data_IF_170291167951
#
_entry.id   IF_170291167951
#
_cell.length_a   1.000
_cell.length_b   1.000
_cell.length_c   1.000
_cell.angle_alpha   90.00
_cell.angle_beta   90.00
_cell.angle_gamma   90.00
#
_symmetry.space_group_name_H-M   'P 1'
#
loop_
_entity.id
_entity.type
_entity.pdbx_description
1 polymer ?
#
# COMPACT_ATOMS: atom_id res chain seq x y z
N UNK A 1 3.92 -39.26 -11.65
CA UNK A 1 4.00 -39.04 -10.11
C UNK A 1 4.74 -37.67 -9.84
N UNK A 2 4.47 -36.35 -8.87
CA UNK A 2 3.40 -36.29 -8.27
C UNK A 2 2.95 -34.44 -7.94
N UNK A 3 1.92 -33.87 -8.29
CA UNK A 3 2.40 -32.24 -7.81
C UNK A 3 1.45 -32.44 -6.63
N UNK A 4 2.45 -32.16 -5.96
CA UNK A 4 2.07 -32.10 -4.66
C UNK A 4 1.60 -30.54 -4.16
N UNK A 5 0.79 -30.02 -3.96
CA UNK A 5 -0.07 -28.67 -3.64
C UNK A 5 -0.31 -28.85 -2.46
N UNK A 6 0.98 -27.99 -1.30
CA UNK A 6 0.70 -27.42 -0.38
C UNK A 6 -0.46 -26.94 0.18
N UNK A 7 -1.48 -27.43 0.86
CA UNK A 7 -2.59 -26.42 1.19
C UNK A 7 -2.38 -25.49 2.28
N UNK A 8 -2.13 -24.24 1.98
CA UNK A 8 -1.65 -22.67 3.24
C UNK A 8 -3.12 -22.73 3.44
N UNK A 9 -3.38 -23.58 4.34
CA UNK A 9 -4.34 -23.59 5.19
C UNK A 9 -3.64 -22.20 6.49
N UNK A 10 -4.65 -21.30 6.36
CA UNK A 10 -4.32 -20.10 7.11
C UNK A 10 -5.99 -19.55 7.39
N UNK A 11 -6.24 -19.93 8.60
CA UNK A 11 -7.75 -19.62 9.82
C UNK A 11 -8.45 -19.19 8.94
N UNK A 12 -9.65 -19.93 8.30
CA UNK A 12 -10.77 -19.94 7.66
C UNK A 12 -11.69 -21.03 8.89
N UNK A 13 -12.26 -20.14 9.88
CA UNK A 13 -13.05 -20.10 10.73
C UNK A 13 -13.43 -19.44 11.58
N UNK A 14 -13.57 -18.08 11.46
CA UNK A 14 -14.27 -17.06 12.20
C UNK A 14 -14.73 -15.39 11.50
N UNK A 15 -15.58 -14.97 11.89
CA UNK A 15 -15.61 -13.82 11.21
C UNK A 15 -14.62 -12.54 11.01
N UNK A 16 -14.30 -12.69 9.78
CA UNK A 16 -12.85 -12.35 9.18
C UNK A 16 -13.66 -10.59 9.55
N UNK A 17 -12.42 -9.85 10.26
CA UNK A 17 -12.40 -8.17 9.99
C UNK A 17 -12.21 -8.10 8.77
N UNK A 18 -12.49 -7.16 7.99
CA UNK A 18 -12.48 -6.40 6.81
C UNK A 18 -11.28 -6.31 6.63
N UNK A 19 -10.15 -6.89 5.62
CA UNK A 19 -8.97 -6.81 5.17
C UNK A 19 -8.40 -5.29 5.56
N UNK A 20 -7.58 -4.50 6.36
CA UNK A 20 -7.00 -3.61 5.72
C UNK A 20 -6.07 -3.65 4.36
N UNK A 21 -6.10 -2.56 3.92
CA UNK A 21 -5.26 -2.93 2.36
C UNK A 21 -3.82 -2.04 3.02
N UNK A 22 -2.78 -2.70 2.24
CA UNK A 22 -1.62 -2.21 2.38
C UNK A 22 -1.61 -0.52 2.35
N UNK A 23 -2.10 -0.55 1.33
CA UNK A 23 -1.83 1.17 0.68
C UNK A 23 -2.27 1.89 2.03
N UNK A 24 -3.62 1.31 2.46
CA UNK A 24 -4.48 2.27 4.05
C UNK A 24 -3.68 2.77 5.04
N UNK A 25 -3.21 1.17 5.26
CA UNK A 25 -1.79 0.84 6.37
C UNK A 25 -0.75 1.43 6.22
N UNK A 26 -0.11 2.05 4.97
CA UNK A 26 0.94 2.86 5.04
C UNK A 26 0.44 4.05 4.57
N UNK A 27 -0.57 4.50 4.61
CA UNK A 27 -1.39 6.04 4.42
C UNK A 27 -1.23 6.07 3.02
N UNK A 28 -0.80 5.71 2.33
CA UNK A 28 -0.22 5.86 0.72
C UNK A 28 -1.53 6.05 -0.05
N UNK A 29 -1.56 6.95 -1.07
CA UNK A 29 -2.70 6.96 -2.08
C UNK A 29 -2.33 6.04 -3.29
N UNK A 30 -1.09 5.61 -3.94
CA UNK A 30 -0.34 4.22 -4.64
C UNK A 30 -0.69 3.04 -4.47
N UNK A 31 -1.05 2.56 -5.08
CA UNK A 31 -1.66 0.95 -4.68
C UNK A 31 -0.30 0.23 -4.29
N UNK A 32 -0.16 -0.26 -2.90
CA UNK A 32 1.24 -0.84 -2.86
C UNK A 32 1.04 -2.38 -3.21
N UNK A 33 -0.15 -3.01 -3.19
CA UNK A 33 -0.61 -4.45 -3.54
C UNK A 33 -0.46 -4.25 -5.16
N UNK A 34 -0.30 -3.85 -5.60
CA UNK A 34 -0.47 -3.60 -7.39
C UNK A 34 0.70 -3.64 -7.77
N UNK A 35 1.79 -2.74 -6.62
CA UNK A 35 3.34 -2.93 -7.05
C UNK A 35 3.75 -4.03 -6.45
N UNK A 36 3.34 -4.97 -5.69
CA UNK A 36 3.45 -5.83 -5.10
C UNK A 36 3.58 -6.61 -6.08
N UNK A 37 2.54 -7.28 -6.78
CA UNK A 37 2.41 -7.91 -7.95
C UNK A 37 3.19 -7.71 -9.15
N UNK A 38 3.27 -6.78 -9.67
CA UNK A 38 4.48 -6.01 -10.60
C UNK A 38 5.79 -6.76 -10.88
N UNK A 39 6.18 -6.62 -8.75
CA UNK A 39 7.87 -7.13 -8.28
C UNK A 39 7.66 -8.63 -8.74
N UNK A 40 6.28 -9.19 -8.28
CA UNK A 40 6.58 -10.92 -8.57
C UNK A 40 6.64 -11.00 -10.39
N UNK A 41 5.68 -10.49 -11.16
CA UNK A 41 5.94 -11.10 -12.17
C UNK A 41 6.60 -10.28 -13.19
N UNK A 42 7.55 -9.12 -12.93
CA UNK A 42 8.79 -8.28 -13.14
C UNK A 42 10.24 -10.01 -12.82
N UNK A 43 9.91 -10.88 -12.39
CA UNK A 43 11.09 -11.28 -11.62
C UNK A 43 12.69 -10.93 -11.44
N UNK A 44 12.07 -9.31 -11.18
CA UNK A 44 13.16 -8.45 -10.64
C UNK A 44 13.86 -8.66 -9.47
N UNK A 45 13.75 -9.78 -8.45
CA UNK A 45 14.11 -10.61 -7.77
C UNK A 45 13.55 -11.71 -7.01
N UNK A 46 14.37 -13.03 -6.47
CA UNK A 46 13.99 -14.13 -6.23
C UNK A 46 13.26 -13.77 -4.66
N UNK A 47 13.67 -13.15 -4.03
CA UNK A 47 12.61 -12.50 -2.86
C UNK A 47 12.69 -10.82 -2.52
N UNK A 48 11.80 -10.41 -2.24
CA UNK A 48 11.88 -9.05 -1.93
C UNK A 48 11.22 -8.69 -0.31
N UNK A 49 11.90 -7.69 0.68
CA UNK A 49 11.02 -7.66 1.71
C UNK A 49 9.82 -7.12 1.68
N UNK A 50 8.96 -7.16 2.77
CA UNK A 50 7.30 -6.81 2.72
C UNK A 50 7.51 -5.49 2.80
N UNK A 51 8.60 -4.62 2.76
CA UNK A 51 8.64 -3.24 3.19
C UNK A 51 8.87 -2.36 1.16
N UNK A 52 9.48 -3.66 0.31
CA UNK A 52 9.83 -3.19 -0.59
C UNK A 52 9.11 -2.39 -1.38
N UNK A 53 7.63 -3.07 -1.60
CA UNK A 53 6.49 -2.60 -2.32
C UNK A 53 5.95 -0.95 -1.95
N UNK A 54 6.21 -0.91 -0.49
CA UNK A 54 5.92 0.17 0.27
C UNK A 54 6.78 1.56 -0.18
N UNK A 55 8.21 1.05 0.07
CA UNK A 55 9.03 2.65 -0.36
C UNK A 55 8.80 2.38 -1.65
N UNK A 56 8.89 2.10 -2.72
CA UNK A 56 8.38 2.33 -3.99
C UNK A 56 6.96 2.64 -4.30
N UNK A 57 5.98 2.61 -3.85
CA UNK A 57 4.91 3.35 -3.75
C UNK A 57 5.45 4.93 -3.09
N UNK A 58 5.95 4.86 -2.10
CA UNK A 58 6.10 6.17 -1.16
C UNK A 58 6.90 7.31 -2.56
N UNK A 59 8.03 6.44 -3.01
CA UNK A 59 8.97 7.65 -3.93
C UNK A 59 7.96 7.57 -5.30
N UNK A 60 7.22 7.00 -5.72
CA UNK A 60 6.64 7.19 -6.93
C UNK A 60 5.45 8.15 -6.57
N UNK A 61 4.73 8.12 -5.12
CA UNK A 61 3.85 9.03 -4.81
C UNK A 61 4.21 10.57 -4.47
N UNK A 62 5.64 10.66 -4.18
CA UNK A 62 6.58 11.65 -3.77
C UNK A 62 6.90 12.11 -5.28
N UNK A 63 7.51 11.63 -6.45
CA UNK A 63 8.01 12.42 -7.60
C UNK A 63 6.36 12.73 -8.46
N UNK A 64 5.63 11.78 -8.49
CA UNK A 64 4.02 12.23 -8.59
C UNK A 64 3.36 13.89 -8.43
N UNK A 65 4.01 14.13 -6.71
CA UNK A 65 3.34 15.22 -6.29
C UNK A 65 4.11 16.23 -6.78
N UNK A 66 5.43 15.72 -6.94
CA UNK A 66 6.42 17.19 -7.46
C UNK A 66 6.42 17.42 -8.84
N UNK A 67 5.87 16.21 -9.99
CA UNK A 67 5.51 16.77 -11.17
C UNK A 67 4.03 17.25 -11.47
N UNK A 68 3.38 16.89 -10.65
CA UNK A 68 1.81 17.37 -10.55
C UNK A 68 1.59 18.21 -9.37
N UNK A 69 2.04 19.69 -9.42
CA UNK A 69 2.50 20.26 -8.45
C UNK A 69 0.61 21.10 -8.28
N UNK A 70 -0.20 20.69 -8.61
CA UNK A 70 -1.55 21.30 -8.76
C UNK A 70 -2.89 20.48 -8.10
N UNK A 71 -2.13 18.96 -8.40
CA UNK A 71 -3.41 17.61 -8.15
C UNK A 71 -3.28 17.25 -6.63
N UNK A 72 -2.34 17.33 -5.76
CA UNK A 72 -1.97 16.92 -3.95
C UNK A 72 -1.69 18.11 -3.40
N UNK A 73 -2.34 19.21 -3.65
CA UNK A 73 -2.23 20.46 -2.55
C UNK A 73 -3.60 20.38 -1.74
N UNK A 74 -4.58 19.43 -2.28
CA UNK A 74 -5.80 19.37 -1.64
C UNK A 74 -5.97 18.72 -0.79
N UNK A 75 -5.19 17.16 -1.00
CA UNK A 75 -5.39 16.23 0.46
C UNK A 75 -4.05 16.23 1.04
N UNK A 76 -3.11 16.82 1.25
CA UNK A 76 -2.21 17.57 2.40
C UNK A 76 -2.46 18.25 3.15
N UNK A 77 -3.22 19.50 2.53
CA UNK A 77 -3.96 20.50 3.19
C UNK A 77 -5.29 20.16 3.92
N UNK A 78 -5.92 19.23 3.57
CA UNK A 78 -6.85 18.64 3.89
C UNK A 78 -6.57 17.73 5.01
N UNK A 79 -5.46 16.83 5.16
CA UNK A 79 -5.49 16.03 6.43
C UNK A 79 -4.45 17.32 7.46
N UNK A 80 -3.67 18.35 6.99
CA UNK A 80 -3.60 19.56 8.10
C UNK A 80 -4.89 20.48 8.35
N UNK A 81 -5.87 20.67 7.50
CA UNK A 81 -6.49 21.63 7.91
C UNK A 81 -7.76 21.13 9.35
N UNK A 82 -7.77 19.47 8.72
CA UNK A 82 -8.88 18.67 9.40
C UNK A 82 -7.56 18.01 10.66
N UNK A 83 -6.56 17.75 10.75
CA UNK A 83 -5.69 17.84 12.07
C UNK A 83 -5.72 19.00 13.36
N UNK A 84 -5.66 20.05 12.43
CA UNK A 84 -5.92 21.62 13.27
C UNK A 84 -7.17 21.76 13.76
N UNK A 85 -8.26 21.31 13.13
CA UNK A 85 -9.79 22.03 13.47
C UNK A 85 -10.30 20.88 14.83
N UNK A 86 -9.41 19.35 14.29
CA UNK A 86 -9.88 18.44 15.87
C UNK A 86 -9.24 18.99 17.17
N UNK A 87 -8.39 20.09 17.01
CA UNK A 87 -7.51 20.10 18.07
C UNK A 87 -8.36 21.65 19.10
N UNK A 88 -9.03 21.97 17.75
CA UNK A 88 -10.21 23.28 18.45
C UNK A 88 -11.23 23.34 19.51
N UNK A 89 -11.93 21.32 19.35
CA UNK A 89 -13.11 21.69 19.68
C UNK A 89 -12.78 19.98 20.55
#
# INVERSE_FOLDING_TARGET
MEVSSKPAGGRSGGQRKKAVSKSVKAGLQFPVGRIARFLKKGRYAERYGAGAPIYLAAVLEYLAAEVHPYVKKKSIWFRYCSRVFKIYH
#
